data_IF_692091348463
#
_entry.id   IF_692091348463
#
_cell.length_a   1.000
_cell.length_b   1.000
_cell.length_c   1.000
_cell.angle_alpha   90.00
_cell.angle_beta   90.00
_cell.angle_gamma   90.00
#
_symmetry.space_group_name_H-M   'P 1'
#
loop_
_entity.id
_entity.type
_entity.pdbx_description
1 polymer ?
#
# COMPACT_ATOMS: atom_id res chain seq x y z
N UNK A 1 -3.07 26.17 0.85
CA UNK A 1 -1.79 25.47 1.22
C UNK A 1 -2.05 24.15 1.49
N UNK A 2 -0.94 23.40 1.62
CA UNK A 2 -1.06 21.10 1.79
C UNK A 2 0.47 21.79 3.07
N UNK A 3 -0.52 21.03 3.77
CA UNK A 3 0.91 21.37 5.09
C UNK A 3 1.57 19.62 5.22
N UNK A 4 0.44 18.75 5.02
CA UNK A 4 0.79 17.28 5.10
C UNK A 4 -0.08 16.42 4.26
N UNK A 5 0.80 15.74 3.72
CA UNK A 5 0.23 14.15 2.55
C UNK A 5 0.73 13.37 3.13
N UNK A 6 -0.67 12.42 3.37
CA UNK A 6 -0.95 10.96 3.92
C UNK A 6 -1.22 9.60 3.16
N UNK A 7 -0.88 8.68 2.71
CA UNK A 7 -1.59 7.60 1.94
C UNK A 7 -1.62 6.58 3.38
N UNK A 8 -2.72 5.78 3.73
CA UNK A 8 -2.64 4.18 4.41
C UNK A 8 -3.23 3.52 3.40
N UNK A 9 -2.77 2.51 3.24
CA UNK A 9 -2.73 1.47 2.28
C UNK A 9 -3.17 0.16 3.47
N UNK A 10 -4.91 -0.76 3.24
CA UNK A 10 -5.48 -1.53 3.84
C UNK A 10 -5.10 -2.85 3.00
N UNK A 11 -4.07 -3.85 3.62
CA UNK A 11 -4.21 -4.91 3.07
C UNK A 11 -4.70 -6.05 3.60
N UNK A 12 -5.92 -6.19 4.24
CA UNK A 12 -6.65 -7.31 5.00
C UNK A 12 -6.58 -8.54 4.20
N UNK A 13 -7.05 -9.77 5.25
CA UNK A 13 -6.75 -10.65 5.03
C UNK A 13 -6.47 -11.33 3.71
N UNK A 14 -5.35 -11.51 3.60
CA UNK A 14 -4.11 -11.63 2.59
C UNK A 14 -4.22 -13.38 2.34
N UNK A 15 -4.63 -13.95 2.97
CA UNK A 15 -4.50 -15.21 3.41
C UNK A 15 -5.44 -15.53 2.12
N UNK A 16 -6.59 -14.59 1.63
CA UNK A 16 -7.49 -15.07 1.26
C UNK A 16 -7.36 -14.32 -0.24
N UNK A 17 -6.79 -13.15 -0.31
CA UNK A 17 -5.79 -13.12 -1.33
C UNK A 17 -4.66 -13.63 -2.23
N UNK A 18 -4.28 -14.01 -1.77
CA UNK A 18 -2.95 -14.45 -1.88
C UNK A 18 -3.35 -16.34 -2.37
N UNK A 19 -2.92 -17.11 -3.12
CA UNK A 19 -2.90 -18.83 -3.82
C UNK A 19 -1.74 -19.41 -2.87
N UNK A 20 -0.70 -18.83 -2.69
CA UNK A 20 0.53 -19.44 -2.32
C UNK A 20 0.82 -18.92 -0.86
N UNK A 21 1.21 -19.84 0.31
CA UNK A 21 1.43 -19.91 1.21
C UNK A 21 2.76 -19.09 1.71
N UNK A 22 3.62 -19.53 0.18
CA UNK A 22 5.16 -19.34 0.70
C UNK A 22 5.19 -17.85 0.04
N UNK A 23 4.18 -17.17 -0.65
CA UNK A 23 4.99 -15.45 -0.49
C UNK A 23 4.30 -15.15 0.79
N UNK A 24 3.11 -14.98 1.34
CA UNK A 24 3.15 -14.47 2.68
C UNK A 24 4.12 -14.89 3.74
N UNK A 25 4.38 -16.05 4.03
CA UNK A 25 5.55 -16.75 5.04
C UNK A 25 6.79 -16.23 4.45
N UNK A 26 7.22 -16.35 3.11
CA UNK A 26 8.81 -16.04 2.71
C UNK A 26 8.74 -14.28 2.31
N UNK A 27 7.99 -13.54 2.33
CA UNK A 27 8.49 -12.47 1.67
C UNK A 27 7.88 -11.50 2.49
N UNK A 28 7.03 -11.50 3.39
CA UNK A 28 6.12 -10.58 3.91
C UNK A 28 5.97 -11.07 5.70
N UNK A 29 6.65 -12.45 5.86
CA UNK A 29 7.19 -12.91 6.94
C UNK A 29 5.89 -13.41 7.93
N UNK A 30 4.85 -13.78 7.55
CA UNK A 30 3.67 -13.97 8.56
C UNK A 30 4.19 -15.48 8.99
N UNK A 31 3.55 -15.95 9.97
CA UNK A 31 4.07 -17.33 10.68
C UNK A 31 5.79 -17.47 11.47
N UNK A 32 6.53 -16.47 10.90
CA UNK A 32 7.87 -16.22 11.56
C UNK A 32 8.20 -15.69 12.67
N UNK A 33 9.17 -16.21 13.77
CA UNK A 33 9.34 -15.81 14.77
C UNK A 33 9.56 -14.18 14.85
N UNK A 34 9.12 -13.77 16.20
CA UNK A 34 9.38 -12.42 16.54
C UNK A 34 10.98 -11.82 16.46
N UNK A 35 10.80 -10.83 16.09
CA UNK A 35 12.10 -10.39 15.47
C UNK A 35 12.67 -10.90 13.90
N UNK A 36 12.03 -11.25 13.28
CA UNK A 36 12.14 -12.20 11.52
C UNK A 36 12.08 -10.55 11.23
N UNK A 37 13.14 -10.28 10.38
CA UNK A 37 12.61 -8.92 9.41
C UNK A 37 12.14 -9.58 8.35
N UNK A 38 10.87 -9.20 7.57
CA UNK A 38 10.43 -9.58 6.18
C UNK A 38 11.75 -9.29 5.78
N UNK A 39 11.61 -10.44 4.07
CA UNK A 39 12.86 -9.89 2.95
C UNK A 39 12.42 -8.46 2.62
N UNK A 40 11.12 -8.21 1.88
CA UNK A 40 10.81 -7.17 1.53
C UNK A 40 11.82 -5.55 2.52
N UNK A 41 11.27 -5.83 3.24
CA UNK A 41 12.42 -4.81 4.41
C UNK A 41 14.08 -5.21 4.69
N UNK A 42 14.42 -6.20 4.61
CA UNK A 42 15.85 -6.14 4.67
C UNK A 42 16.53 -6.25 3.36
N UNK A 43 15.63 -6.38 1.52
CA UNK A 43 16.26 -6.30 1.14
C UNK A 43 16.54 -4.82 0.53
N UNK A 44 15.92 -3.71 1.17
CA UNK A 44 15.30 -2.01 0.89
C UNK A 44 14.53 -2.49 -0.77
N UNK A 45 13.47 -3.73 -0.87
CA UNK A 45 12.47 -3.50 -1.88
C UNK A 45 11.21 -2.30 -0.95
N UNK A 46 11.10 -2.07 0.16
CA UNK A 46 9.92 -1.12 0.45
C UNK A 46 10.58 -0.03 0.03
N UNK A 47 11.60 0.46 0.20
CA UNK A 47 12.31 1.63 -0.14
C UNK A 47 12.63 1.75 -1.60
N UNK A 48 12.94 0.81 -2.55
CA UNK A 48 13.33 0.88 -4.14
C UNK A 48 11.85 1.50 -4.33
N UNK A 49 10.93 0.70 -3.89
CA UNK A 49 9.81 0.52 -4.66
C UNK A 49 8.49 2.01 -4.34
N UNK A 50 8.82 2.13 -3.02
CA UNK A 50 8.19 3.87 -2.79
C UNK A 50 8.72 4.86 -2.81
N UNK A 51 9.91 4.88 -2.29
CA UNK A 51 10.79 6.13 -2.31
C UNK A 51 10.50 7.10 -3.20
N UNK A 52 10.59 6.37 -4.27
CA UNK A 52 10.87 7.54 -5.62
C UNK A 52 9.17 8.01 -5.95
N UNK A 53 7.86 7.01 -5.08
CA UNK A 53 6.57 7.79 -4.96
C UNK A 53 6.91 8.63 -4.10
N UNK A 54 7.04 8.16 -2.44
CA UNK A 54 7.29 9.42 -1.48
C UNK A 54 8.00 10.95 -2.45
N UNK A 55 8.88 10.87 -3.00
CA UNK A 55 10.05 12.24 -3.58
C UNK A 55 9.01 12.59 -4.66
N UNK A 56 8.49 12.12 -5.24
CA UNK A 56 7.97 12.40 -6.40
C UNK A 56 6.61 13.71 -5.80
N UNK A 57 5.49 13.00 -4.93
CA UNK A 57 4.69 13.19 -4.17
C UNK A 57 5.45 14.67 -3.82
N UNK A 58 6.47 15.27 -3.24
CA UNK A 58 6.88 16.04 -2.28
C UNK A 58 6.89 16.91 -3.49
N UNK A 59 7.85 16.66 -4.53
CA UNK A 59 8.69 17.72 -5.41
C UNK A 59 7.20 18.42 -5.73
N UNK A 60 6.09 17.62 -6.18
CA UNK A 60 5.47 17.95 -6.92
C UNK A 60 4.42 19.13 -6.03
N UNK A 61 4.94 19.14 -4.92
CA UNK A 61 3.98 19.82 -3.50
C UNK A 61 5.36 21.09 -3.31
N UNK A 62 6.78 20.62 -3.95
CA UNK A 62 7.26 21.84 -3.38
C UNK A 62 8.14 21.91 -2.80
N UNK A 63 7.90 20.90 -1.94
CA UNK A 63 8.84 20.46 -0.33
C UNK A 63 9.98 19.93 -0.48
N UNK A 64 10.82 20.21 0.05
CA UNK A 64 12.58 20.29 0.27
C UNK A 64 12.58 18.69 1.02
N UNK A 65 12.70 17.58 0.32
CA UNK A 65 12.85 16.35 1.16
C UNK A 65 14.15 16.34 1.99
N UNK A 66 14.59 16.77 2.93
CA UNK A 66 15.93 15.92 3.78
C UNK A 66 16.50 15.12 4.06
N UNK A 67 15.66 14.04 3.66
CA UNK A 67 15.42 12.08 4.18
C UNK A 67 14.41 11.87 3.72
N UNK A 68 14.08 10.61 4.17
CA UNK A 68 13.58 9.58 3.76
C UNK A 68 13.63 8.22 4.70
N UNK A 69 12.66 8.29 5.71
CA UNK A 69 12.89 7.57 6.92
C UNK A 69 11.84 6.04 6.71
N UNK A 70 12.15 4.82 6.90
CA UNK A 70 11.07 3.79 6.98
C UNK A 70 11.33 3.28 8.79
N UNK A 71 10.04 3.23 8.81
CA UNK A 71 9.27 2.71 10.06
C UNK A 71 8.59 1.47 9.92
N UNK A 72 8.44 0.50 10.63
CA UNK A 72 8.51 -0.72 10.68
C UNK A 72 7.82 -1.29 12.02
N UNK A 73 7.30 -2.27 11.98
CA UNK A 73 6.44 -3.03 13.33
C UNK A 73 5.68 -4.33 12.79
N UNK A 74 5.72 -5.03 13.61
CA UNK A 74 5.18 -6.64 13.57
C UNK A 74 4.19 -7.02 14.78
N UNK A 75 3.11 -7.26 14.78
CA UNK A 75 2.06 -7.74 15.42
C UNK A 75 2.07 -9.44 15.41
N UNK A 76 2.43 -10.34 16.63
CA UNK A 76 2.37 -11.22 17.25
C UNK A 76 0.80 -12.27 17.54
N UNK A 77 0.81 -13.26 16.86
CA UNK A 77 -0.56 -14.02 17.04
C UNK A 77 -0.56 -14.36 18.56
N UNK A 78 -1.71 -13.72 19.31
CA UNK A 78 -1.96 -14.25 20.40
C UNK A 78 -2.51 -15.58 21.12
N UNK A 79 -2.72 -16.44 19.91
CA UNK A 79 -3.17 -17.62 19.90
C UNK A 79 -3.05 -18.28 18.51
N UNK A 80 -3.32 -19.52 17.99
CA UNK A 80 -3.02 -20.07 16.71
C UNK A 80 -4.02 -19.44 16.16
N UNK A 81 -3.81 -19.03 14.84
CA UNK A 81 -4.87 -18.28 13.97
C UNK A 81 -5.38 -19.46 12.92
N UNK A 82 -6.21 -19.90 12.44
CA UNK A 82 -6.38 -20.16 11.34
C UNK A 82 -6.68 -19.54 10.46
N UNK A 83 -6.29 -19.43 9.34
CA UNK A 83 -6.26 -19.31 8.31
C UNK A 83 -7.10 -19.69 6.77
N UNK A 84 -6.56 -19.24 5.91
CA UNK A 84 -7.55 -19.63 4.41
C UNK A 84 -5.78 -20.49 3.97
N UNK A 85 -4.98 -20.43 4.45
CA UNK A 85 -3.48 -20.97 3.69
C UNK A 85 -3.11 -22.21 5.13
N UNK A 86 -3.42 -21.77 6.21
CA UNK A 86 -2.98 -22.88 7.10
C UNK A 86 -2.73 -22.01 8.45
N UNK A 87 -2.59 -22.69 8.90
CA UNK A 87 -2.03 -22.42 10.94
C UNK A 87 -1.14 -21.10 11.09
N UNK A 88 -1.05 -19.99 11.57
CA UNK A 88 0.05 -19.15 12.04
C UNK A 88 -0.13 -19.68 13.46
N UNK A 89 0.92 -20.34 13.59
CA UNK A 89 1.42 -20.75 15.50
C UNK A 89 1.46 -19.20 16.41
N UNK A 90 0.77 -19.44 17.28
CA UNK A 90 1.16 -18.51 18.64
C UNK A 90 2.55 -17.58 18.86
N UNK A 91 2.20 -16.82 18.69
CA UNK A 91 3.95 -16.24 19.05
C UNK A 91 4.76 -15.81 18.00
N UNK A 92 4.13 -16.01 17.32
CA UNK A 92 4.51 -15.62 15.38
C UNK A 92 3.59 -14.52 14.67
N UNK A 93 4.29 -13.79 13.53
CA UNK A 93 3.64 -12.79 13.30
C UNK A 93 2.82 -13.02 12.34
N UNK A 94 1.91 -12.18 12.81
CA UNK A 94 0.41 -12.43 12.08
C UNK A 94 -0.07 -10.71 11.72
N UNK A 95 0.70 -9.81 11.40
CA UNK A 95 0.60 -8.18 11.02
C UNK A 95 1.65 -7.52 10.88
N UNK A 96 1.71 -6.73 10.12
CA UNK A 96 2.85 -6.01 9.78
C UNK A 96 2.85 -4.33 9.67
N UNK A 97 2.80 -3.70 9.79
CA UNK A 97 3.09 -2.06 9.37
C UNK A 97 4.38 -1.96 8.83
N UNK A 98 4.28 -0.52 7.84
CA UNK A 98 5.79 0.01 7.76
C UNK A 98 4.82 1.60 7.35
N UNK A 99 5.84 2.15 7.15
CA UNK A 99 5.73 3.80 6.74
C UNK A 99 6.95 3.90 6.32
N UNK A 100 7.11 4.79 4.61
CA UNK A 100 8.08 5.67 4.53
C UNK A 100 7.27 7.15 4.33
N UNK A 101 8.27 7.59 4.74
CA UNK A 101 8.03 9.24 5.44
C UNK A 101 9.21 10.45 4.56
N UNK A 102 9.16 11.04 3.84
CA UNK A 102 10.09 12.47 3.21
C UNK A 102 9.96 13.25 4.12
N UNK A 103 10.77 13.32 5.40
CA UNK A 103 10.93 14.69 6.23
C UNK A 103 11.62 16.11 5.38
N UNK A 104 11.17 17.24 6.56
CA UNK A 104 11.09 18.23 6.21
C UNK A 104 11.92 18.26 7.91
N UNK A 105 12.16 19.18 8.27
CA UNK A 105 12.69 19.89 9.57
C UNK A 105 12.17 18.74 10.94
N UNK A 106 12.89 17.61 10.78
CA UNK A 106 12.36 16.32 11.38
C UNK A 106 10.87 16.12 11.55
N UNK A 107 9.88 16.92 10.69
CA UNK A 107 8.93 15.97 10.15
C UNK A 107 8.61 15.30 9.08
N UNK A 108 7.75 14.32 9.34
CA UNK A 108 6.79 14.06 8.28
C UNK A 108 5.99 14.87 7.45
N UNK A 109 6.31 15.18 6.15
CA UNK A 109 5.75 15.88 5.11
C UNK A 109 4.78 15.37 4.18
N UNK A 110 5.70 13.94 3.53
CA UNK A 110 4.79 13.00 2.79
C UNK A 110 5.21 11.43 3.72
N UNK A 111 3.69 11.02 3.56
CA UNK A 111 3.97 9.82 4.22
C UNK A 111 3.16 8.38 3.26
N UNK A 112 3.62 7.26 3.33
CA UNK A 112 2.98 5.92 3.07
C UNK A 112 2.82 5.59 4.03
N UNK A 113 2.13 4.57 4.49
CA UNK A 113 2.01 3.49 5.55
C UNK A 113 0.93 2.31 4.61
N UNK A 114 1.27 1.06 4.92
CA UNK A 114 1.06 -0.13 4.75
C UNK A 114 0.87 -0.91 5.80
N UNK A 115 -0.66 -1.55 5.79
CA UNK A 115 -1.29 -2.45 6.83
C UNK A 115 -1.30 -3.54 6.22
N UNK A 116 -0.95 -4.96 6.77
CA UNK A 116 -1.15 -6.02 6.21
C UNK A 116 -1.13 -7.04 6.95
N UNK A 117 -2.28 -8.12 6.77
CA UNK A 117 -3.15 -8.90 7.53
C UNK A 117 -2.98 -9.78 7.15
N UNK A 118 -3.72 -11.36 8.05
CA UNK A 118 -4.25 -12.35 7.41
C UNK A 118 -5.69 -12.65 8.34
N UNK A 119 -6.27 -13.15 8.14
CA UNK A 119 -7.92 -13.75 8.54
C UNK A 119 -7.56 -13.98 10.20
N UNK A 120 -8.71 -13.38 10.99
CA UNK A 120 -8.56 -13.46 12.38
C UNK A 120 -7.37 -12.59 13.14
N UNK A 121 -6.97 -11.83 12.08
CA UNK A 121 -5.55 -10.97 13.09
C UNK A 121 -6.26 -10.24 14.09
N UNK A 122 -5.57 -9.55 15.20
CA UNK A 122 -6.22 -8.49 16.16
C UNK A 122 -5.75 -7.54 15.39
N UNK A 123 -6.18 -6.51 15.82
CA UNK A 123 -6.37 -5.17 15.20
C UNK A 123 -5.56 -4.28 16.81
N UNK A 124 -4.25 -4.03 15.91
CA UNK A 124 -3.95 -2.61 17.14
C UNK A 124 -4.74 -1.84 17.60
N UNK A 125 -4.58 -1.79 18.66
CA UNK A 125 -5.60 -0.37 18.93
C UNK A 125 -4.99 1.22 18.87
N UNK A 126 -3.43 0.96 18.68
CA UNK A 126 -2.62 2.31 17.89
C UNK A 126 -2.05 2.21 16.56
N UNK A 127 -3.23 1.18 15.68
CA UNK A 127 -3.36 1.59 14.12
C UNK A 127 -4.50 2.06 13.62
N UNK A 128 -4.21 3.12 12.69
CA UNK A 128 -5.49 3.79 12.22
C UNK A 128 -6.03 2.69 11.86
N UNK A 129 -7.49 2.95 11.77
CA UNK A 129 -8.63 1.99 11.38
C UNK A 129 -8.67 2.33 9.68
N UNK A 130 -8.95 1.23 8.81
CA UNK A 130 -9.87 1.37 7.42
C UNK A 130 -11.10 2.09 7.76
N UNK A 131 -11.39 3.11 7.01
CA UNK A 131 -12.64 4.00 6.83
C UNK A 131 -13.84 3.16 6.77
N UNK A 132 -13.91 1.91 6.04
CA UNK A 132 -15.12 0.66 6.23
C UNK A 132 -14.61 -0.28 6.60
N UNK A 133 -15.14 -0.92 8.02
CA UNK A 133 -14.68 -2.18 9.06
C UNK A 133 -14.37 -3.52 7.80
N UNK A 134 -13.40 -4.17 8.33
CA UNK A 134 -13.23 -5.24 7.24
C UNK A 134 -12.98 -5.14 6.13
N UNK A 135 -12.95 -3.88 5.35
CA UNK A 135 -12.79 -3.64 3.73
C UNK A 135 -11.04 -3.42 3.27
N UNK A 136 -9.96 -3.55 2.90
CA UNK A 136 -8.72 -3.16 2.46
C UNK A 136 -9.60 -2.35 1.39
N UNK A 137 -8.61 -1.53 1.06
CA UNK A 137 -8.35 0.05 0.76
C UNK A 137 -7.41 0.90 0.66
N UNK A 138 -7.34 2.34 0.39
CA UNK A 138 -6.36 3.29 0.68
C UNK A 138 -7.02 4.48 0.92
N UNK A 139 -6.52 5.44 2.36
CA UNK A 139 -7.54 6.37 3.12
C UNK A 139 -6.41 7.72 3.00
N UNK A 140 -6.52 8.32 1.79
CA UNK A 140 -5.73 9.71 1.16
C UNK A 140 -6.06 10.55 2.44
N UNK A 141 -4.97 11.43 3.18
CA UNK A 141 -5.40 12.58 4.05
C UNK A 141 -4.70 13.52 3.79
N UNK A 142 -4.95 14.63 3.23
CA UNK A 142 -4.37 16.02 3.24
C UNK A 142 -4.59 17.04 4.49
N UNK A 143 -3.64 17.60 5.05
CA UNK A 143 -3.87 18.63 6.02
C UNK A 143 -3.35 19.62 5.56
N UNK A 144 -4.38 21.01 5.48
CA UNK A 144 -3.68 22.18 5.12
C UNK A 144 -5.43 23.00 4.58
N UNK A 145 -5.44 23.60 4.13
CA UNK A 145 -6.62 24.77 3.68
C UNK A 145 -6.94 24.54 2.44
N UNK A 146 -8.35 23.43 2.19
CA UNK A 146 -8.75 22.74 2.66
C UNK A 146 -8.04 21.60 3.48
N UNK A 147 -8.72 21.35 4.63
CA UNK A 147 -8.18 19.62 5.17
C UNK A 147 -9.08 18.80 4.23
N UNK A 148 -8.64 17.94 3.64
CA UNK A 148 -8.93 16.35 2.69
C UNK A 148 -8.89 15.51 3.66
N UNK A 149 -9.97 14.25 3.15
CA UNK A 149 -10.07 13.08 2.92
C UNK A 149 -10.53 12.61 2.28
N UNK A 150 -9.72 11.40 1.18
CA UNK A 150 -10.42 10.58 0.33
C UNK A 150 -10.13 9.42 0.67
N UNK A 151 -11.33 8.40 0.49
CA UNK A 151 -11.67 6.95 1.08
C UNK A 151 -11.89 5.99 -0.51
N UNK A 152 -10.81 5.22 -0.88
CA UNK A 152 -11.50 4.61 -1.84
C UNK A 152 -10.89 2.79 -1.47
N UNK A 153 -12.01 2.47 -2.13
CA UNK A 153 -12.46 1.21 -1.79
C UNK A 153 -12.39 0.44 -4.23
N UNK A 154 -11.78 -0.62 -3.66
CA UNK A 154 -11.48 -1.60 -4.81
C UNK A 154 -12.19 -2.76 -5.08
N UNK A 155 -13.80 -2.51 -5.19
CA UNK A 155 -14.49 -4.36 -5.18
C UNK A 155 -14.12 -4.68 -6.79
N UNK A 156 -14.12 -6.51 -6.51
CA UNK A 156 -14.33 -6.65 -7.57
C UNK A 156 -15.64 -6.92 -8.37
N UNK A 157 -15.72 -6.57 -9.69
CA UNK A 157 -16.96 -6.95 -10.72
C UNK A 157 -17.36 -8.53 -10.20
N UNK A 158 -18.79 -8.26 -10.04
CA UNK A 158 -19.70 -9.56 -9.77
C UNK A 158 -19.17 -10.65 -10.95
N UNK A 159 -18.88 -12.10 -9.94
CA UNK A 159 -18.38 -12.99 -11.04
C UNK A 159 -16.67 -12.77 -10.92
N UNK A 160 -16.18 -12.02 -10.70
CA UNK A 160 -14.73 -11.86 -10.80
C UNK A 160 -13.98 -12.19 -9.25
N UNK A 161 -12.96 -13.06 -9.42
CA UNK A 161 -12.25 -13.24 -8.58
C UNK A 161 -10.82 -12.78 -7.95
N UNK A 162 -10.64 -12.04 -9.50
CA UNK A 162 -9.46 -11.40 -9.90
C UNK A 162 -9.38 -10.25 -8.15
N UNK A 163 -8.37 -10.35 -7.65
CA UNK A 163 -7.59 -8.95 -6.77
C UNK A 163 -7.81 -7.71 -7.16
N UNK A 164 -8.55 -7.04 -6.99
CA UNK A 164 -8.89 -5.83 -7.64
C UNK A 164 -7.41 -4.78 -7.69
N UNK A 165 -6.94 -4.93 -6.26
CA UNK A 165 -5.51 -4.00 -6.61
C UNK A 165 -4.71 -4.36 -7.39
N UNK A 166 -4.27 -5.83 -7.36
CA UNK A 166 -3.88 -6.30 -8.35
C UNK A 166 -4.55 -5.72 -10.36
N UNK A 167 -5.05 -6.37 -10.01
CA UNK A 167 -6.31 -5.78 -11.44
C UNK A 167 -6.10 -3.93 -11.64
N UNK A 168 -6.34 -3.25 -10.83
CA UNK A 168 -6.01 -1.91 -11.07
C UNK A 168 -4.72 -1.63 -11.31
N UNK A 169 -3.40 -2.09 -10.48
CA UNK A 169 -2.27 -2.12 -11.13
C UNK A 169 -1.76 -2.43 -12.19
N UNK A 170 -1.86 -3.41 -12.79
CA UNK A 170 -2.29 -3.90 -14.26
C UNK A 170 -2.67 -2.75 -15.60
N UNK A 171 -3.98 -2.18 -14.96
CA UNK A 171 -4.42 -1.34 -15.94
C UNK A 171 -4.07 0.06 -16.05
N UNK A 172 -3.41 0.35 -14.93
CA UNK A 172 -2.54 1.35 -14.92
C UNK A 172 -1.32 1.23 -15.85
N UNK A 173 -0.64 0.51 -16.03
CA UNK A 173 0.27 -0.21 -17.02
C UNK A 173 -0.58 0.03 -18.70
N UNK A 174 -1.39 -0.74 -18.40
CA UNK A 174 -2.16 -0.86 -20.01
C UNK A 174 -2.57 0.31 -20.60
N UNK A 175 -3.45 1.43 -19.64
CA UNK A 175 -3.74 2.51 -19.99
C UNK A 175 -2.57 3.57 -20.36
N UNK A 176 -1.52 3.33 -19.67
CA UNK A 176 0.18 3.98 -20.38
C UNK A 176 0.14 3.80 -21.59
N UNK A 177 -0.01 2.97 -22.32
CA UNK A 177 0.32 2.16 -23.70
C UNK A 177 0.23 3.40 -24.60
N UNK A 178 -1.06 3.56 -24.95
CA UNK A 178 -1.24 4.62 -26.05
C UNK A 178 -0.12 5.94 -25.79
N UNK A 179 -0.13 6.75 -24.64
CA UNK A 179 0.75 7.75 -24.37
C UNK A 179 2.05 7.36 -24.77
N UNK A 180 2.66 5.90 -24.16
CA UNK A 180 4.20 5.63 -24.81
C UNK A 180 4.19 5.38 -26.11
N UNK A 181 3.36 5.15 -26.68
CA UNK A 181 3.31 4.83 -28.20
C UNK A 181 3.42 6.35 -29.31
N UNK A 182 2.98 7.46 -28.36
CA UNK A 182 2.79 8.40 -29.17
C UNK A 182 3.72 9.41 -28.48
N UNK A 183 4.82 9.22 -27.69
CA UNK A 183 5.85 9.89 -26.89
C UNK A 183 7.01 10.03 -27.86
N UNK A 184 8.31 10.91 -27.99
CA UNK A 184 9.23 11.26 -28.23
C UNK A 184 10.30 9.80 -27.60
N UNK A 185 10.96 9.29 -28.46
CA UNK A 185 12.63 7.95 -27.25
C UNK A 185 12.99 8.77 -26.37
N UNK A 186 12.43 7.80 -25.47
CA UNK A 186 13.04 8.23 -23.62
C UNK A 186 12.62 8.05 -22.57
N UNK A 187 12.73 8.32 -21.76
CA UNK A 187 12.06 7.97 -20.17
C UNK A 187 11.03 9.28 -20.08
N UNK A 188 9.45 8.76 -19.84
CA UNK A 188 8.47 9.07 -19.53
C UNK A 188 8.53 9.70 -18.00
N UNK A 189 8.78 10.86 -17.52
CA UNK A 189 8.31 11.22 -16.39
C UNK A 189 6.77 10.59 -15.93
N UNK A 190 6.58 10.64 -14.86
CA UNK A 190 4.99 10.63 -14.35
C UNK A 190 4.54 11.81 -14.55
N UNK A 191 3.07 12.18 -14.51
CA UNK A 191 2.21 11.32 -14.75
C UNK A 191 2.25 11.23 -15.80
N UNK A 192 1.92 9.93 -16.67
CA UNK A 192 2.46 9.69 -18.21
C UNK A 192 1.19 10.07 -18.69
N UNK A 193 -0.21 10.30 -18.25
CA UNK A 193 -1.14 11.47 -18.59
C UNK A 193 -2.26 11.10 -17.20
N UNK A 194 -2.91 11.95 -17.26
CA UNK A 194 -4.27 12.20 -16.32
C UNK A 194 -5.06 11.03 -16.64
N UNK A 195 -6.37 10.33 -15.50
CA UNK A 195 -6.71 8.91 -15.86
C UNK A 195 -7.08 9.27 -17.27
N UNK A 196 -7.17 8.42 -18.13
CA UNK A 196 -7.45 8.04 -19.62
C UNK A 196 -8.76 7.37 -19.34
N UNK A 197 -9.58 8.73 -19.04
CA UNK A 197 -11.51 7.63 -18.88
C UNK A 197 -11.30 7.60 -20.23
N UNK A 198 -11.44 6.34 -20.84
CA UNK A 198 -12.11 5.65 -21.96
C UNK A 198 -13.22 5.55 -22.07
N UNK A 199 -14.05 7.03 -22.18
CA UNK A 199 -15.65 7.32 -22.44
C UNK A 199 -16.40 6.59 -23.22
N UNK A 200 -15.53 4.64 -24.14
CA UNK A 200 -16.23 4.65 -24.97
C UNK A 200 -16.21 2.83 -24.01
N UNK A 201 -16.25 2.90 -22.74
CA UNK A 201 -16.54 1.94 -21.95
C UNK A 201 -17.96 1.65 -21.09
N UNK A 202 -18.50 3.47 -20.99
CA UNK A 202 -19.54 3.31 -20.65
C UNK A 202 -21.12 2.66 -21.46
N UNK A 203 -21.17 1.15 -20.78
CA UNK A 203 -22.12 0.81 -21.60
C UNK A 203 -23.65 1.44 -20.84
N UNK A 204 -24.19 1.88 -21.98
CA UNK A 204 -25.89 2.14 -21.29
C UNK A 204 -26.26 1.12 -20.78
#
# INVERSE_FOLDING_TARGET
MIDTYRMDEYALDLDLSYPIWEVLHESMGFGKPNGHVPIRIAVGKVNNDWEPVVRYIADTLGVDVQRVALDWETILAPHDLDTALGVIPKDTICAHRWQLAAMHDERPVVSVQYFATVTATPWPESWPRPAQPGKGGMVFRIEGNPNMTLDLHLDPAPGDSTNPGVAATAMAAINAIPAVIDAAPGLLGAPLAGPSIVTRQIRR
#
